data_IF_876054568648
#
_entry.id   IF_876054568648
#
_cell.length_a   1.000
_cell.length_b   1.000
_cell.length_c   1.000
_cell.angle_alpha   90.00
_cell.angle_beta   90.00
_cell.angle_gamma   90.00
#
_symmetry.space_group_name_H-M   'P 1'
#
loop_
_entity.id
_entity.type
_entity.pdbx_description
1 polymer ?
#
# COMPACT_ATOMS: atom_id res chain seq x y z
N UNK A 1 12.94 6.20 5.31
CA UNK A 1 11.95 6.91 4.95
C UNK A 1 10.93 7.07 5.76
N UNK A 2 10.28 8.42 6.58
CA UNK A 2 9.32 7.99 7.28
C UNK A 2 8.02 7.98 6.67
N UNK A 3 7.27 7.27 7.77
CA UNK A 3 5.53 7.07 7.22
C UNK A 3 5.18 7.82 6.28
N UNK A 4 5.06 9.08 6.41
CA UNK A 4 4.10 10.00 6.42
C UNK A 4 4.76 10.04 4.35
N UNK A 5 5.90 10.27 4.41
CA UNK A 5 6.61 10.04 3.05
C UNK A 5 6.43 8.72 2.14
N UNK A 6 5.94 7.52 3.02
CA UNK A 6 5.59 6.31 2.83
C UNK A 6 4.48 6.69 1.89
N UNK A 7 3.50 6.93 3.10
CA UNK A 7 2.15 7.31 2.70
C UNK A 7 1.46 8.22 1.68
N UNK A 8 2.52 9.27 1.55
CA UNK A 8 2.17 10.24 0.48
C UNK A 8 2.49 9.52 -1.12
N UNK A 9 3.26 8.77 -1.16
CA UNK A 9 3.82 7.73 -2.36
C UNK A 9 2.64 6.86 -2.80
N UNK A 10 2.54 6.20 -1.64
CA UNK A 10 1.16 5.28 -2.10
C UNK A 10 -0.01 6.02 -2.21
N UNK A 11 0.17 7.17 -1.83
CA UNK A 11 -1.50 7.94 -1.97
C UNK A 11 -1.60 8.29 -3.56
N UNK A 12 -0.41 8.47 -4.27
CA UNK A 12 -0.43 9.05 -5.56
C UNK A 12 -0.94 7.71 -6.51
N UNK A 13 -0.32 6.91 -6.62
CA UNK A 13 -0.51 5.31 -7.29
C UNK A 13 -1.97 5.07 -6.85
N UNK A 14 -2.77 4.62 -5.27
CA UNK A 14 -3.81 4.15 -5.30
C UNK A 14 -4.90 5.07 -3.89
N UNK A 15 -5.92 4.48 -4.21
CA UNK A 15 -7.15 5.09 -3.40
C UNK A 15 -6.69 3.89 -1.76
N UNK A 16 -6.98 4.40 -0.94
CA UNK A 16 -6.35 3.73 0.33
C UNK A 16 -7.99 3.55 1.07
N UNK A 17 -7.92 2.39 1.65
CA UNK A 17 -9.20 2.36 2.86
C UNK A 17 -8.37 1.17 4.02
N UNK A 18 -8.28 2.01 5.45
CA UNK A 18 -7.55 1.50 6.60
C UNK A 18 -8.57 1.19 7.71
N UNK A 19 -8.28 0.23 8.06
CA UNK A 19 -9.38 -0.24 9.21
C UNK A 19 -8.64 -1.06 10.36
N UNK A 20 -9.24 -1.18 11.29
CA UNK A 20 -8.52 -1.75 12.63
C UNK A 20 -9.54 -2.63 13.21
N UNK A 21 -9.31 -3.91 13.59
CA UNK A 21 -9.90 -4.54 14.26
C UNK A 21 -9.72 -4.64 15.86
N UNK A 22 -10.57 -5.66 16.24
CA UNK A 22 -10.96 -5.14 17.62
C UNK A 22 -9.40 -6.31 18.28
N UNK A 23 -8.68 -6.70 17.53
CA UNK A 23 -7.66 -7.37 17.98
C UNK A 23 -6.34 -6.08 17.96
N UNK A 24 -6.21 -5.11 17.49
CA UNK A 24 -5.62 -3.78 17.18
C UNK A 24 -4.58 -4.01 15.90
N UNK A 25 -5.53 -5.06 14.93
CA UNK A 25 -4.74 -5.56 13.33
C UNK A 25 -5.01 -4.36 12.06
N UNK A 26 -4.07 -4.17 11.99
CA UNK A 26 -4.23 -2.60 10.93
C UNK A 26 -4.85 -3.50 9.81
N UNK A 27 -5.68 -3.16 8.83
CA UNK A 27 -5.81 -3.80 7.29
C UNK A 27 -5.53 -2.90 6.63
N UNK A 28 -5.43 -2.66 5.43
CA UNK A 28 -5.06 -1.70 4.64
C UNK A 28 -5.55 -2.09 2.93
N UNK A 29 -6.61 -1.93 2.48
CA UNK A 29 -6.49 -1.92 1.06
C UNK A 29 -6.06 -1.03 0.06
N UNK A 30 -5.78 -1.48 -1.05
CA UNK A 30 -4.81 -0.38 -1.96
C UNK A 30 -5.92 -0.61 -3.36
N UNK A 31 -6.21 0.18 -3.64
CA UNK A 31 -7.10 0.19 -4.97
C UNK A 31 -6.19 1.41 -5.63
N UNK A 32 -5.75 -0.01 -7.48
CA UNK A 32 -5.15 1.42 -8.17
C UNK A 32 -5.99 2.23 -9.13
N UNK A 33 -5.65 3.34 -9.05
CA UNK A 33 -6.32 4.33 -9.75
C UNK A 33 -6.71 4.21 -11.17
N UNK A 34 -5.69 3.38 -11.48
CA UNK A 34 -6.01 3.62 -13.20
C UNK A 34 -6.34 2.34 -13.46
N UNK A 35 -5.95 0.63 -13.14
CA UNK A 35 -6.96 -0.71 -13.58
C UNK A 35 -8.14 -0.95 -12.20
N UNK A 36 -7.80 -0.17 -11.14
CA UNK A 36 -8.92 -0.82 -10.02
C UNK A 36 -8.76 -2.10 -9.32
N UNK A 37 -7.83 -2.58 -9.65
CA UNK A 37 -7.07 -3.79 -8.85
C UNK A 37 -6.66 -3.57 -7.65
N UNK A 38 -7.38 -4.39 -6.70
CA UNK A 38 -7.20 -4.24 -5.00
C UNK A 38 -6.46 -5.24 -4.48
N UNK A 39 -5.34 -5.12 -3.68
CA UNK A 39 -4.79 -5.68 -3.03
C UNK A 39 -4.89 -5.40 -1.03
N UNK A 40 -4.64 -6.21 -0.28
CA UNK A 40 -4.88 -6.13 1.29
C UNK A 40 -3.68 -6.47 1.96
N UNK A 41 -3.43 -5.71 2.76
CA UNK A 41 -2.39 -6.01 3.50
C UNK A 41 -2.52 -5.55 5.34
N UNK A 42 -1.82 -6.86 6.10
CA UNK A 42 -2.41 -6.53 6.90
C UNK A 42 -0.84 -6.70 8.25
N UNK A 43 -1.24 -6.34 9.15
CA UNK A 43 0.15 -6.09 10.46
C UNK A 43 -0.47 -5.39 11.49
N UNK A 44 -0.19 -5.92 12.67
CA UNK A 44 0.00 -5.66 14.37
C UNK A 44 0.21 -4.04 14.71
N UNK A 45 0.60 -3.13 13.51
CA UNK A 45 0.66 -2.23 13.94
C UNK A 45 0.58 -0.86 13.03
N UNK A 46 0.14 0.57 12.68
CA UNK A 46 -0.09 1.54 11.67
C UNK A 46 1.85 1.22 11.03
N UNK A 47 2.77 1.28 11.44
CA UNK A 47 4.15 1.56 10.96
C UNK A 47 4.07 0.13 10.36
N UNK A 48 4.38 -1.27 10.37
CA UNK A 48 4.51 -1.85 9.84
C UNK A 48 3.54 -2.02 8.58
N UNK A 49 1.67 -2.05 8.52
CA UNK A 49 1.08 -2.00 7.46
C UNK A 49 1.34 -1.01 6.67
N UNK A 50 1.84 0.25 6.71
CA UNK A 50 2.17 0.97 5.99
C UNK A 50 4.03 0.67 5.39
N UNK A 51 4.15 0.11 5.88
CA UNK A 51 5.42 0.05 5.29
C UNK A 51 5.70 -1.64 4.20
N UNK A 52 4.59 -2.28 4.59
CA UNK A 52 3.72 -3.16 3.96
C UNK A 52 4.01 -3.05 2.28
N UNK A 53 2.79 -2.08 2.80
CA UNK A 53 2.05 -1.31 1.60
C UNK A 53 2.81 -0.58 0.35
N UNK A 54 4.27 0.30 1.36
CA UNK A 54 4.60 0.50 0.30
C UNK A 54 5.99 -0.31 -0.15
N UNK A 55 6.10 -1.38 0.15
CA UNK A 55 7.15 -2.42 0.21
C UNK A 55 6.11 -3.01 -1.39
N UNK A 56 4.83 -3.42 -1.45
CA UNK A 56 4.25 -3.61 -2.32
C UNK A 56 4.29 -2.34 -3.81
N UNK A 57 4.40 -1.41 -3.47
CA UNK A 57 4.19 -0.10 -4.65
C UNK A 57 5.39 -0.50 -4.88
N UNK A 58 6.65 -0.32 -4.69
CA UNK A 58 7.87 -0.41 -5.52
C UNK A 58 8.16 -1.92 -5.99
N UNK A 59 7.39 -2.94 -5.35
CA UNK A 59 7.43 -4.15 -6.12
C UNK A 59 6.70 -3.48 -7.82
N UNK A 60 5.42 -3.51 -7.73
CA UNK A 60 4.47 -3.44 -9.08
C UNK A 60 5.57 -2.24 -9.45
N UNK A 61 5.82 -1.16 -9.30
CA UNK A 61 6.86 0.05 -9.99
C UNK A 61 7.83 -1.10 -10.58
N UNK A 62 8.63 -1.71 -10.19
CA UNK A 62 9.60 -2.36 -10.91
C UNK A 62 9.35 -3.20 -12.13
N UNK A 63 7.86 -3.73 -11.95
CA UNK A 63 6.99 -4.70 -12.38
C UNK A 63 6.95 -3.64 -14.08
N UNK A 64 6.05 -2.72 -13.34
CA UNK A 64 6.14 -1.82 -14.52
C UNK A 64 7.10 -1.54 -15.72
N UNK A 65 8.02 -0.70 -14.69
CA UNK A 65 9.70 -0.59 -15.39
C UNK A 65 9.95 -1.86 -16.36
N UNK A 66 10.16 -3.16 -16.03
CA UNK A 66 10.48 -4.44 -16.64
C UNK A 66 9.40 -4.93 -17.72
N UNK A 67 8.49 -4.28 -17.70
CA UNK A 67 7.44 -4.71 -18.36
C UNK A 67 6.81 -3.68 -19.87
N UNK A 68 8.10 -3.16 -19.75
CA UNK A 68 8.17 -2.01 -20.90
C UNK A 68 7.70 -2.21 -21.74
N UNK A 69 6.24 -1.06 -22.31
CA UNK A 69 6.28 -0.20 -23.58
C UNK A 69 7.61 0.27 -23.97
#
# INVERSE_FOLDING_TARGET
MRNTTKLKAILLKYVITLDMDDDNNFTMILTDKVNGNAFSVEANNYSSVISKAYSLLLKELKKEENSGF
#
